data_IF_589653485493
#
_entry.id   IF_589653485493
#
_cell.length_a   1.000
_cell.length_b   1.000
_cell.length_c   1.000
_cell.angle_alpha   90.00
_cell.angle_beta   90.00
_cell.angle_gamma   90.00
#
_symmetry.space_group_name_H-M   'P 1'
#
loop_
_entity.id
_entity.type
_entity.pdbx_description
1 polymer ?
2 non-polymer ?
3 non-polymer ?
4 non-polymer ?
5 non-polymer ?
6 non-polymer ?
7 non-polymer ?
8 water ?
#
# COMPACT_ATOMS: atom_id res chain seq x y z
N UNK A 2 16.45 39.32 8.41
CA UNK A 2 16.17 40.79 8.26
C UNK A 2 15.58 41.44 9.51
N UNK A 3 14.92 42.57 9.30
CA UNK A 3 14.31 43.35 10.38
C UNK A 3 13.04 42.72 10.93
N UNK A 4 12.72 43.08 12.18
CA UNK A 4 11.47 42.70 12.82
C UNK A 4 10.23 42.97 11.94
N UNK A 5 10.16 44.14 11.29
CA UNK A 5 9.07 44.42 10.34
C UNK A 5 9.02 43.46 9.13
N UNK A 6 10.16 43.16 8.52
CA UNK A 6 10.23 42.14 7.45
C UNK A 6 9.78 40.76 7.92
N UNK A 7 10.20 40.37 9.12
CA UNK A 7 9.91 39.05 9.67
C UNK A 7 8.43 38.87 9.98
N UNK A 8 7.78 39.95 10.42
CA UNK A 8 6.35 39.95 10.61
C UNK A 8 5.66 39.75 9.25
N UNK A 9 6.07 40.54 8.26
CA UNK A 9 5.52 40.44 6.90
C UNK A 9 5.74 39.03 6.33
N UNK A 10 6.89 38.43 6.62
CA UNK A 10 7.14 37.03 6.24
C UNK A 10 6.21 36.08 7.01
N UNK A 11 6.05 36.34 8.31
CA UNK A 11 5.16 35.55 9.15
C UNK A 11 3.72 35.65 8.68
N UNK A 12 3.30 36.86 8.34
CA UNK A 12 1.98 37.13 7.78
C UNK A 12 1.77 36.45 6.44
N UNK A 13 2.79 36.35 5.60
CA UNK A 13 2.58 35.72 4.29
C UNK A 13 2.36 34.21 4.43
N UNK A 14 3.09 33.60 5.35
CA UNK A 14 2.99 32.18 5.60
C UNK A 14 1.68 31.88 6.31
N UNK A 15 1.32 32.72 7.27
CA UNK A 15 0.14 32.52 8.07
C UNK A 15 -1.14 32.38 7.23
N UNK A 16 -1.33 33.22 6.22
CA UNK A 16 -2.56 33.03 5.44
C UNK A 16 -2.48 31.98 4.29
N UNK A 17 -1.28 31.68 3.79
CA UNK A 17 -1.06 30.46 3.00
C UNK A 17 -1.43 29.21 3.82
N UNK A 18 -1.10 29.22 5.11
CA UNK A 18 -1.59 28.21 6.04
C UNK A 18 -3.10 28.23 6.12
N UNK A 19 -3.70 29.39 6.28
CA UNK A 19 -5.16 29.53 6.32
C UNK A 19 -5.82 28.88 5.10
N UNK A 20 -5.21 29.02 3.92
CA UNK A 20 -5.72 28.48 2.65
C UNK A 20 -5.58 26.98 2.53
N UNK A 21 -4.39 26.48 2.82
CA UNK A 21 -4.12 25.07 2.87
C UNK A 21 -5.08 24.37 3.88
N UNK A 22 -5.20 24.94 5.07
CA UNK A 22 -6.17 24.45 6.06
C UNK A 22 -7.58 24.29 5.50
N UNK A 23 -8.14 25.31 4.84
CA UNK A 23 -9.48 25.16 4.26
C UNK A 23 -9.51 24.08 3.19
N UNK A 24 -8.48 23.98 2.35
CA UNK A 24 -8.46 22.87 1.38
C UNK A 24 -8.43 21.50 2.06
N UNK A 25 -7.64 21.35 3.11
CA UNK A 25 -7.53 20.08 3.78
C UNK A 25 -8.84 19.67 4.47
N UNK A 26 -9.54 20.63 5.09
CA UNK A 26 -10.84 20.33 5.68
C UNK A 26 -11.76 19.79 4.60
N UNK A 27 -11.69 20.44 3.44
CA UNK A 27 -12.50 20.07 2.31
C UNK A 27 -12.16 18.69 1.78
N UNK A 28 -10.88 18.40 1.62
CA UNK A 28 -10.44 17.07 1.22
C UNK A 28 -10.87 15.97 2.18
N UNK A 29 -10.84 16.28 3.47
CA UNK A 29 -11.24 15.36 4.52
C UNK A 29 -12.73 15.08 4.46
N UNK A 30 -13.51 16.15 4.29
CA UNK A 30 -14.95 16.01 4.03
C UNK A 30 -15.27 15.20 2.75
N UNK A 31 -14.51 15.39 1.67
CA UNK A 31 -14.65 14.55 0.45
C UNK A 31 -14.40 13.07 0.76
N UNK A 32 -13.36 12.79 1.53
CA UNK A 32 -13.05 11.44 1.94
C UNK A 32 -14.16 10.82 2.78
N UNK A 33 -14.70 11.61 3.69
CA UNK A 33 -15.82 11.20 4.53
C UNK A 33 -17.06 10.92 3.71
N UNK A 34 -17.35 11.74 2.70
CA UNK A 34 -18.49 11.45 1.83
C UNK A 34 -18.29 10.21 1.02
N UNK A 35 -17.06 9.97 0.58
CA UNK A 35 -16.83 8.79 -0.19
C UNK A 35 -17.03 7.57 0.70
N UNK A 36 -16.60 7.67 1.94
CA UNK A 36 -16.74 6.60 2.93
C UNK A 36 -18.23 6.25 3.13
N UNK A 37 -19.02 7.29 3.37
CA UNK A 37 -20.45 7.18 3.46
C UNK A 37 -21.02 6.50 2.22
N UNK A 38 -20.53 6.83 1.03
CA UNK A 38 -21.11 6.17 -0.14
C UNK A 38 -20.80 4.71 -0.15
N UNK A 39 -19.52 4.37 0.02
CA UNK A 39 -19.09 2.96 -0.08
C UNK A 39 -19.76 2.05 0.96
N UNK A 40 -19.86 2.57 2.18
CA UNK A 40 -20.61 1.93 3.25
C UNK A 40 -22.08 1.63 2.85
N UNK A 41 -22.81 2.62 2.36
CA UNK A 41 -24.15 2.43 1.88
C UNK A 41 -24.13 1.32 0.86
N UNK A 42 -23.15 1.36 -0.04
CA UNK A 42 -23.11 0.46 -1.16
C UNK A 42 -22.90 -0.93 -0.63
N UNK A 43 -21.84 -1.11 0.15
CA UNK A 43 -21.52 -2.41 0.71
C UNK A 43 -22.68 -3.01 1.53
N UNK A 44 -23.39 -2.20 2.30
CA UNK A 44 -24.49 -2.76 3.08
C UNK A 44 -25.60 -3.30 2.20
N UNK A 45 -26.01 -2.50 1.23
CA UNK A 45 -26.97 -2.95 0.22
C UNK A 45 -26.54 -4.24 -0.50
N UNK A 46 -25.26 -4.34 -0.86
CA UNK A 46 -24.76 -5.52 -1.62
C UNK A 46 -24.66 -6.76 -0.78
N UNK A 47 -24.44 -6.54 0.51
CA UNK A 47 -24.45 -7.59 1.51
C UNK A 47 -25.76 -8.45 1.51
N UNK A 48 -26.92 -7.84 1.22
CA UNK A 48 -28.21 -8.55 1.19
C UNK A 48 -28.22 -9.64 0.18
N UNK A 49 -27.84 -9.28 -1.06
CA UNK A 49 -27.87 -10.21 -2.17
C UNK A 49 -26.88 -11.33 -1.95
N UNK A 50 -25.72 -10.97 -1.41
CA UNK A 50 -24.66 -11.93 -1.15
C UNK A 50 -25.13 -13.00 -0.19
N UNK A 51 -25.62 -12.61 0.99
CA UNK A 51 -26.16 -13.56 1.96
C UNK A 51 -27.28 -14.43 1.37
N UNK A 52 -28.15 -13.84 0.55
CA UNK A 52 -29.21 -14.67 -0.06
C UNK A 52 -28.65 -15.76 -0.97
N UNK A 53 -27.70 -15.36 -1.84
CA UNK A 53 -27.06 -16.28 -2.81
C UNK A 53 -26.38 -17.41 -2.06
N UNK A 54 -25.59 -17.08 -1.04
CA UNK A 54 -24.93 -18.08 -0.18
C UNK A 54 -25.89 -19.18 0.24
N UNK A 55 -27.03 -18.82 0.84
CA UNK A 55 -28.02 -19.81 1.32
C UNK A 55 -28.72 -20.49 0.18
N UNK A 56 -28.97 -19.74 -0.88
CA UNK A 56 -29.65 -20.27 -2.03
C UNK A 56 -28.85 -21.34 -2.75
N UNK A 57 -27.53 -21.21 -2.81
CA UNK A 57 -26.70 -22.30 -3.31
C UNK A 57 -26.80 -23.62 -2.55
N UNK A 58 -26.84 -23.54 -1.21
CA UNK A 58 -26.93 -24.76 -0.38
C UNK A 58 -28.20 -25.54 -0.69
N UNK A 59 -29.32 -24.83 -0.88
CA UNK A 59 -30.58 -25.44 -1.28
C UNK A 59 -30.51 -26.18 -2.62
N UNK A 60 -30.06 -25.46 -3.65
CA UNK A 60 -29.78 -26.04 -4.96
C UNK A 60 -28.93 -27.31 -4.84
N UNK A 61 -27.82 -27.23 -4.12
CA UNK A 61 -26.96 -28.38 -3.88
C UNK A 61 -27.68 -29.55 -3.22
N UNK A 62 -28.41 -29.30 -2.13
CA UNK A 62 -29.15 -30.38 -1.48
C UNK A 62 -30.14 -31.01 -2.42
N UNK A 63 -30.74 -30.22 -3.31
CA UNK A 63 -31.73 -30.83 -4.19
C UNK A 63 -31.11 -31.56 -5.39
N UNK A 64 -30.20 -30.91 -6.12
CA UNK A 64 -29.50 -31.59 -7.22
C UNK A 64 -28.68 -32.81 -6.77
N UNK A 65 -28.19 -32.79 -5.53
CA UNK A 65 -27.42 -33.88 -4.97
C UNK A 65 -28.26 -35.14 -4.71
N UNK A 66 -29.56 -35.03 -5.01
CA UNK A 66 -30.57 -36.07 -4.78
C UNK A 66 -30.81 -36.98 -5.98
N UNK A 67 -30.21 -36.62 -7.11
CA UNK A 67 -30.60 -37.19 -8.39
C UNK A 67 -29.46 -37.99 -8.98
N UNK B 2 2.16 48.00 10.56
CA UNK B 2 2.20 48.38 12.01
C UNK B 2 0.83 48.66 12.65
N UNK B 3 0.84 48.86 13.97
CA UNK B 3 2.03 48.66 14.79
C UNK B 3 2.42 47.18 14.78
N UNK B 4 3.72 46.91 14.94
CA UNK B 4 4.21 45.53 14.95
C UNK B 4 3.74 44.77 16.21
N UNK B 5 3.54 45.49 17.31
CA UNK B 5 2.84 44.94 18.47
C UNK B 5 1.44 44.39 18.08
N UNK B 6 0.61 45.22 17.46
CA UNK B 6 -0.76 44.83 17.07
C UNK B 6 -0.84 43.80 15.92
N UNK B 7 0.16 43.81 15.04
CA UNK B 7 0.31 42.76 14.02
C UNK B 7 0.76 41.42 14.62
N UNK B 8 1.65 41.46 15.61
CA UNK B 8 2.12 40.29 16.37
C UNK B 8 1.01 39.65 17.21
N UNK B 9 0.21 40.47 17.89
CA UNK B 9 -0.93 39.97 18.65
C UNK B 9 -1.92 39.31 17.72
N UNK B 10 -2.10 39.87 16.53
CA UNK B 10 -2.99 39.29 15.56
C UNK B 10 -2.43 37.95 15.02
N UNK B 11 -1.15 37.91 14.65
CA UNK B 11 -0.50 36.66 14.27
C UNK B 11 -0.57 35.56 15.32
N UNK B 12 -0.48 35.91 16.60
CA UNK B 12 -0.56 34.93 17.69
C UNK B 12 -1.97 34.37 17.85
N UNK B 13 -2.96 35.25 17.79
CA UNK B 13 -4.37 34.85 17.78
C UNK B 13 -4.66 33.84 16.63
N UNK B 14 -4.20 34.19 15.43
CA UNK B 14 -4.39 33.38 14.25
C UNK B 14 -3.63 32.04 14.36
N UNK B 15 -2.39 32.11 14.80
CA UNK B 15 -1.56 30.93 15.08
C UNK B 15 -2.25 29.96 16.04
N UNK B 16 -2.81 30.49 17.13
CA UNK B 16 -3.59 29.70 18.09
C UNK B 16 -4.82 29.04 17.47
N UNK B 17 -5.56 29.80 16.67
CA UNK B 17 -6.71 29.27 15.92
C UNK B 17 -6.28 28.14 15.00
N UNK B 18 -5.14 28.30 14.33
CA UNK B 18 -4.59 27.28 13.44
C UNK B 18 -4.27 26.03 14.20
N UNK B 19 -3.72 26.20 15.39
CA UNK B 19 -3.42 25.05 16.29
C UNK B 19 -4.61 24.23 16.61
N UNK B 20 -5.72 24.90 16.89
CA UNK B 20 -6.99 24.25 17.21
C UNK B 20 -7.50 23.49 15.98
N UNK B 21 -7.51 24.15 14.81
CA UNK B 21 -7.94 23.53 13.57
C UNK B 21 -7.11 22.30 13.17
N UNK B 22 -5.79 22.40 13.27
CA UNK B 22 -4.90 21.27 12.98
C UNK B 22 -5.23 20.07 13.88
N UNK B 23 -5.43 20.37 15.15
CA UNK B 23 -5.83 19.42 16.16
C UNK B 23 -7.10 18.67 15.83
N UNK B 24 -8.14 19.41 15.49
CA UNK B 24 -9.43 18.82 15.12
C UNK B 24 -9.35 18.13 13.77
N UNK B 25 -8.56 18.66 12.86
CA UNK B 25 -8.33 18.00 11.60
C UNK B 25 -7.76 16.60 11.86
N UNK B 26 -6.71 16.52 12.69
CA UNK B 26 -6.13 15.22 13.11
C UNK B 26 -7.11 14.20 13.71
N UNK B 27 -7.95 14.64 14.62
CA UNK B 27 -8.94 13.74 15.20
C UNK B 27 -9.87 13.20 14.10
N UNK B 28 -10.28 14.06 13.20
CA UNK B 28 -11.22 13.72 12.15
C UNK B 28 -10.59 12.79 11.09
N UNK B 29 -9.29 12.99 10.87
CA UNK B 29 -8.49 12.10 10.04
C UNK B 29 -8.44 10.70 10.63
N UNK B 30 -8.20 10.61 11.94
CA UNK B 30 -8.12 9.31 12.54
C UNK B 30 -9.49 8.60 12.58
N UNK B 31 -10.60 9.34 12.64
CA UNK B 31 -11.94 8.71 12.47
C UNK B 31 -12.13 8.17 11.09
N UNK B 32 -11.62 8.89 10.09
CA UNK B 32 -11.83 8.47 8.75
C UNK B 32 -10.96 7.25 8.49
N UNK B 33 -9.73 7.29 9.02
CA UNK B 33 -8.82 6.14 8.93
C UNK B 33 -9.42 4.88 9.56
N UNK B 34 -10.06 5.04 10.73
CA UNK B 34 -10.69 3.93 11.43
C UNK B 34 -11.85 3.35 10.58
N UNK B 35 -12.68 4.24 10.06
CA UNK B 35 -13.71 3.92 9.08
C UNK B 35 -13.21 3.19 7.83
N UNK B 36 -12.11 3.65 7.26
CA UNK B 36 -11.54 2.96 6.08
C UNK B 36 -11.18 1.52 6.50
N UNK B 37 -10.51 1.42 7.65
CA UNK B 37 -10.11 0.13 8.23
C UNK B 37 -11.30 -0.78 8.44
N UNK B 38 -12.42 -0.21 8.93
CA UNK B 38 -13.66 -1.00 9.07
C UNK B 38 -14.24 -1.51 7.75
N UNK B 39 -14.38 -0.61 6.76
CA UNK B 39 -14.91 -0.96 5.44
C UNK B 39 -14.08 -2.07 4.78
N UNK B 40 -12.75 -1.94 4.85
CA UNK B 40 -11.82 -3.01 4.45
C UNK B 40 -12.08 -4.33 5.13
N UNK B 41 -12.20 -4.37 6.47
CA UNK B 41 -12.59 -5.58 7.17
C UNK B 41 -13.93 -6.12 6.60
N UNK B 42 -14.91 -5.25 6.30
CA UNK B 42 -16.16 -5.75 5.66
C UNK B 42 -15.95 -6.29 4.24
N UNK B 43 -15.16 -5.60 3.44
CA UNK B 43 -14.88 -6.09 2.09
C UNK B 43 -14.17 -7.47 2.16
N UNK B 44 -13.22 -7.63 3.06
CA UNK B 44 -12.49 -8.91 3.17
C UNK B 44 -13.37 -10.09 3.53
N UNK B 45 -14.31 -9.87 4.43
CA UNK B 45 -15.38 -10.83 4.72
C UNK B 45 -16.30 -11.12 3.52
N UNK B 46 -16.66 -10.07 2.79
CA UNK B 46 -17.36 -10.28 1.53
C UNK B 46 -16.64 -11.12 0.57
N UNK B 47 -15.34 -10.87 0.41
CA UNK B 47 -14.49 -11.66 -0.46
C UNK B 47 -14.47 -13.14 -0.03
N UNK B 48 -14.40 -13.34 1.28
CA UNK B 48 -14.42 -14.65 1.88
C UNK B 48 -15.68 -15.42 1.48
N UNK B 49 -16.83 -14.78 1.65
CA UNK B 49 -18.12 -15.42 1.29
C UNK B 49 -18.23 -15.56 -0.19
N UNK B 50 -17.66 -14.60 -0.93
CA UNK B 50 -17.67 -14.74 -2.39
C UNK B 50 -16.89 -15.94 -2.86
N UNK B 51 -15.71 -16.20 -2.28
CA UNK B 51 -14.91 -17.36 -2.63
C UNK B 51 -15.69 -18.68 -2.46
N UNK B 52 -16.40 -18.84 -1.34
CA UNK B 52 -17.36 -19.98 -1.16
C UNK B 52 -18.42 -20.05 -2.25
N UNK B 53 -18.99 -18.90 -2.64
CA UNK B 53 -20.07 -18.83 -3.62
C UNK B 53 -19.54 -19.32 -4.96
N UNK B 54 -18.33 -18.87 -5.29
CA UNK B 54 -17.78 -19.28 -6.58
C UNK B 54 -17.36 -20.76 -6.60
N UNK B 55 -16.89 -21.26 -5.46
CA UNK B 55 -16.62 -22.67 -5.30
C UNK B 55 -17.89 -23.51 -5.42
N UNK B 56 -18.97 -23.13 -4.73
CA UNK B 56 -20.24 -23.87 -4.90
C UNK B 56 -20.81 -23.73 -6.30
N UNK B 57 -20.57 -22.58 -6.96
CA UNK B 57 -21.00 -22.47 -8.36
C UNK B 57 -20.32 -23.59 -9.17
N UNK B 58 -19.05 -23.81 -8.94
CA UNK B 58 -18.33 -24.88 -9.59
C UNK B 58 -18.96 -26.25 -9.28
N UNK B 59 -19.29 -26.50 -8.02
CA UNK B 59 -19.88 -27.79 -7.61
C UNK B 59 -21.21 -28.03 -8.31
N UNK B 60 -22.06 -27.01 -8.30
CA UNK B 60 -23.39 -27.10 -8.87
C UNK B 60 -23.25 -27.35 -10.38
N UNK B 61 -22.32 -26.69 -11.05
CA UNK B 61 -22.14 -26.94 -12.51
C UNK B 61 -21.71 -28.38 -12.80
N UNK B 62 -20.80 -28.91 -12.00
CA UNK B 62 -20.36 -30.29 -12.15
C UNK B 62 -21.55 -31.23 -12.01
N UNK B 63 -22.32 -31.01 -10.96
CA UNK B 63 -23.38 -31.89 -10.61
C UNK B 63 -24.48 -31.84 -11.70
N UNK B 64 -24.92 -30.64 -12.07
CA UNK B 64 -25.78 -30.42 -13.27
C UNK B 64 -25.32 -31.20 -14.54
N UNK B 65 -24.09 -30.98 -14.97
CA UNK B 65 -23.54 -31.64 -16.17
C UNK B 65 -23.51 -33.18 -16.07
N UNK B 66 -23.29 -33.69 -14.87
CA UNK B 66 -23.48 -35.11 -14.57
C UNK B 66 -24.81 -35.72 -14.99
N UNK B 67 -25.84 -34.91 -15.27
CA UNK B 67 -26.98 -35.39 -16.10
C UNK B 67 -27.12 -34.55 -17.42
N UNK B 68 -26.64 -35.11 -18.54
CA UNK B 68 -25.78 -36.32 -18.49
C UNK B 68 -24.37 -36.10 -19.06
N UNK C 3 28.50 32.73 19.29
CA UNK C 3 27.62 31.57 19.05
C UNK C 3 27.88 31.08 17.63
N UNK C 4 28.29 32.00 16.73
CA UNK C 4 28.63 31.61 15.34
C UNK C 4 29.61 30.42 15.24
N UNK C 5 30.74 30.53 15.94
CA UNK C 5 31.69 29.43 16.11
C UNK C 5 31.01 28.14 16.61
N UNK C 6 30.05 28.30 17.52
CA UNK C 6 29.34 27.18 18.16
C UNK C 6 28.27 26.59 17.24
N UNK C 7 27.51 27.46 16.57
CA UNK C 7 26.54 27.02 15.59
C UNK C 7 27.26 26.25 14.47
N UNK C 8 28.37 26.81 13.98
CA UNK C 8 29.21 26.18 12.97
C UNK C 8 29.73 24.81 13.46
N UNK C 9 30.27 24.74 14.68
CA UNK C 9 30.72 23.47 15.26
C UNK C 9 29.57 22.43 15.30
N UNK C 10 28.40 22.86 15.75
CA UNK C 10 27.20 22.02 15.73
C UNK C 10 26.89 21.51 14.31
N UNK C 11 27.06 22.40 13.32
CA UNK C 11 26.80 22.06 11.93
C UNK C 11 27.76 21.01 11.41
N UNK C 12 29.02 21.12 11.80
CA UNK C 12 30.08 20.20 11.34
C UNK C 12 29.90 18.83 11.96
N UNK C 13 29.42 18.81 13.19
CA UNK C 13 29.10 17.57 13.86
C UNK C 13 27.91 16.84 13.18
N UNK C 14 26.83 17.59 12.90
CA UNK C 14 25.61 17.03 12.29
C UNK C 14 25.90 16.60 10.85
N UNK C 15 26.59 17.44 10.11
CA UNK C 15 27.17 17.11 8.80
C UNK C 15 27.90 15.75 8.82
N UNK C 16 28.78 15.56 9.79
CA UNK C 16 29.49 14.30 9.96
C UNK C 16 28.56 13.09 10.13
N UNK C 17 27.57 13.24 11.00
CA UNK C 17 26.62 12.19 11.25
C UNK C 17 25.79 11.92 9.99
N UNK C 18 25.55 12.97 9.24
CA UNK C 18 24.79 12.84 8.01
C UNK C 18 25.53 12.02 6.99
N UNK C 19 26.83 12.33 6.87
CA UNK C 19 27.74 11.65 5.99
C UNK C 19 27.77 10.14 6.29
N UNK C 20 27.92 9.81 7.58
CA UNK C 20 27.97 8.41 8.01
C UNK C 20 26.65 7.72 7.74
N UNK C 21 25.53 8.38 8.04
CA UNK C 21 24.25 7.75 7.79
C UNK C 21 24.07 7.51 6.28
N UNK C 22 24.38 8.51 5.47
CA UNK C 22 24.15 8.40 4.02
C UNK C 22 24.90 7.24 3.39
N UNK C 23 26.13 7.00 3.84
CA UNK C 23 26.90 5.89 3.31
C UNK C 23 26.34 4.54 3.78
N UNK C 24 25.79 4.50 4.99
CA UNK C 24 25.03 3.34 5.43
C UNK C 24 23.78 3.13 4.59
N UNK C 25 23.00 4.18 4.34
CA UNK C 25 21.77 4.02 3.56
C UNK C 25 22.10 3.48 2.17
N UNK C 26 23.20 3.99 1.61
CA UNK C 26 23.61 3.60 0.29
C UNK C 26 23.93 2.10 0.20
N UNK C 27 24.68 1.58 1.16
CA UNK C 27 25.06 0.17 1.16
C UNK C 27 23.82 -0.70 1.31
N UNK C 28 22.95 -0.33 2.24
CA UNK C 28 21.74 -1.11 2.44
C UNK C 28 20.82 -1.12 1.22
N UNK C 29 20.63 0.06 0.58
CA UNK C 29 19.77 0.16 -0.60
C UNK C 29 20.27 -0.74 -1.71
N UNK C 30 21.57 -0.79 -1.93
CA UNK C 30 22.09 -1.59 -3.00
C UNK C 30 22.07 -3.06 -2.64
N UNK C 31 22.22 -3.39 -1.35
CA UNK C 31 22.00 -4.76 -0.90
C UNK C 31 20.56 -5.16 -1.18
N UNK C 32 19.61 -4.26 -0.86
CA UNK C 32 18.16 -4.55 -1.08
C UNK C 32 17.72 -4.79 -2.51
N UNK C 33 18.31 -4.06 -3.42
CA UNK C 33 18.17 -4.26 -4.86
C UNK C 33 18.57 -5.65 -5.25
N UNK C 34 19.69 -6.12 -4.71
CA UNK C 34 20.16 -7.46 -5.00
C UNK C 34 19.21 -8.48 -4.39
N UNK C 35 18.78 -8.24 -3.17
CA UNK C 35 17.83 -9.13 -2.49
C UNK C 35 16.60 -9.25 -3.37
N UNK C 36 16.11 -8.09 -3.86
CA UNK C 36 14.94 -8.10 -4.71
C UNK C 36 15.18 -8.89 -5.99
N UNK C 37 16.35 -8.75 -6.59
CA UNK C 37 16.71 -9.54 -7.77
C UNK C 37 16.54 -11.03 -7.50
N UNK C 38 17.10 -11.50 -6.38
CA UNK C 38 16.90 -12.89 -6.02
C UNK C 38 15.39 -13.25 -5.91
N UNK C 39 14.61 -12.40 -5.24
CA UNK C 39 13.21 -12.73 -5.02
C UNK C 39 12.45 -12.82 -6.34
N UNK C 40 12.73 -11.88 -7.26
CA UNK C 40 12.18 -11.89 -8.60
C UNK C 40 12.57 -13.14 -9.36
N UNK C 41 13.81 -13.56 -9.15
CA UNK C 41 14.31 -14.78 -9.77
C UNK C 41 13.45 -15.94 -9.39
N UNK C 42 13.17 -16.07 -8.10
CA UNK C 42 12.41 -17.20 -7.60
C UNK C 42 10.95 -17.12 -8.05
N UNK C 43 10.37 -15.91 -8.00
CA UNK C 43 8.98 -15.77 -8.41
C UNK C 43 8.86 -16.20 -9.86
N UNK C 44 9.77 -15.77 -10.71
CA UNK C 44 9.74 -16.15 -12.10
C UNK C 44 9.85 -17.66 -12.35
N UNK C 45 10.77 -18.33 -11.65
CA UNK C 45 10.89 -19.82 -11.71
C UNK C 45 9.61 -20.55 -11.24
N UNK C 46 9.08 -20.13 -10.08
CA UNK C 46 7.78 -20.56 -9.59
C UNK C 46 6.71 -20.48 -10.66
N UNK C 47 6.66 -19.32 -11.30
CA UNK C 47 5.77 -19.10 -12.42
C UNK C 47 5.95 -20.11 -13.56
N UNK C 48 7.19 -20.41 -13.89
CA UNK C 48 7.45 -21.36 -14.95
C UNK C 48 7.01 -22.74 -14.54
N UNK C 49 7.22 -23.07 -13.27
CA UNK C 49 6.86 -24.39 -12.76
C UNK C 49 5.33 -24.49 -12.86
N UNK C 50 4.65 -23.43 -12.42
CA UNK C 50 3.18 -23.38 -12.47
C UNK C 50 2.67 -23.58 -13.90
N UNK C 51 3.30 -22.91 -14.88
CA UNK C 51 2.96 -23.08 -16.28
C UNK C 51 3.11 -24.51 -16.78
N UNK C 52 4.18 -25.17 -16.33
CA UNK C 52 4.40 -26.53 -16.72
C UNK C 52 3.28 -27.40 -16.14
N UNK C 53 2.99 -27.20 -14.85
CA UNK C 53 1.93 -27.94 -14.18
C UNK C 53 0.60 -27.77 -14.96
N UNK C 54 0.17 -26.53 -15.19
CA UNK C 54 -1.10 -26.21 -15.93
C UNK C 54 -1.17 -26.88 -17.31
N UNK C 55 -0.10 -26.77 -18.07
CA UNK C 55 -0.01 -27.37 -19.41
C UNK C 55 -0.15 -28.90 -19.38
N UNK C 56 0.39 -29.53 -18.33
CA UNK C 56 0.29 -30.95 -18.13
C UNK C 56 -1.12 -31.33 -17.69
N UNK C 57 -1.76 -30.49 -16.88
CA UNK C 57 -3.17 -30.74 -16.55
C UNK C 57 -4.00 -30.83 -17.81
N UNK C 58 -3.81 -29.89 -18.74
CA UNK C 58 -4.56 -29.88 -20.01
C UNK C 58 -4.40 -31.18 -20.77
N UNK C 59 -3.20 -31.73 -20.75
CA UNK C 59 -2.90 -32.94 -21.47
C UNK C 59 -3.60 -34.09 -20.80
N UNK C 60 -3.54 -34.11 -19.46
CA UNK C 60 -4.23 -35.11 -18.64
C UNK C 60 -5.73 -35.07 -18.94
N UNK C 61 -6.32 -33.88 -18.98
CA UNK C 61 -7.73 -33.75 -19.24
C UNK C 61 -8.06 -34.29 -20.63
N UNK C 62 -7.22 -33.92 -21.61
CA UNK C 62 -7.33 -34.50 -22.93
C UNK C 62 -7.13 -36.05 -23.00
N UNK C 63 -6.13 -36.59 -22.29
CA UNK C 63 -5.98 -38.06 -22.25
C UNK C 63 -7.24 -38.75 -21.69
N UNK C 64 -7.85 -38.19 -20.65
CA UNK C 64 -9.07 -38.72 -20.03
C UNK C 64 -10.23 -38.80 -21.02
N UNK C 65 -10.39 -37.74 -21.81
CA UNK C 65 -11.36 -37.70 -22.90
C UNK C 65 -11.13 -38.80 -23.95
N UNK C 66 -9.87 -38.99 -24.38
CA UNK C 66 -9.55 -40.11 -25.27
C UNK C 66 -9.87 -41.44 -24.63
N UNK C 67 -9.56 -41.56 -23.34
CA UNK C 67 -9.83 -42.80 -22.63
C UNK C 67 -11.32 -43.10 -22.55
N UNK C 68 -12.13 -42.06 -22.30
CA UNK C 68 -13.61 -42.13 -22.28
C UNK C 68 -14.23 -42.78 -23.52
N UNK C 69 -13.55 -42.66 -24.66
CA UNK C 69 -13.88 -43.41 -25.90
C UNK C 69 -13.08 -44.73 -26.00
N UNK D 2 25.04 36.55 1.91
CA UNK D 2 26.44 37.06 1.84
C UNK D 2 27.17 37.07 3.18
N UNK D 3 26.53 37.60 4.22
CA UNK D 3 27.17 37.65 5.53
C UNK D 3 27.33 36.22 6.06
N UNK D 4 28.32 36.00 6.92
CA UNK D 4 28.55 34.68 7.47
C UNK D 4 27.31 34.21 8.24
N UNK D 5 26.68 35.13 8.99
CA UNK D 5 25.46 34.82 9.73
C UNK D 5 24.34 34.38 8.81
N UNK D 6 24.24 34.98 7.63
CA UNK D 6 23.22 34.61 6.66
C UNK D 6 23.51 33.20 6.15
N UNK D 7 24.78 32.95 5.82
CA UNK D 7 25.17 31.67 5.29
C UNK D 7 24.97 30.54 6.34
N UNK D 8 25.46 30.73 7.56
CA UNK D 8 25.15 29.78 8.64
C UNK D 8 23.63 29.57 8.84
N UNK D 9 22.83 30.62 8.70
CA UNK D 9 21.37 30.50 8.86
C UNK D 9 20.78 29.61 7.78
N UNK D 10 21.18 29.85 6.53
CA UNK D 10 20.82 28.98 5.43
C UNK D 10 21.24 27.53 5.68
N UNK D 11 22.53 27.34 6.06
CA UNK D 11 23.12 26.04 6.28
C UNK D 11 22.35 25.23 7.33
N UNK D 12 21.87 25.93 8.35
CA UNK D 12 21.09 25.33 9.44
C UNK D 12 19.76 24.86 8.96
N UNK D 13 19.22 25.64 8.00
CA UNK D 13 17.89 25.47 7.44
C UNK D 13 17.88 24.23 6.57
N UNK D 14 18.94 24.10 5.77
CA UNK D 14 19.16 22.96 4.93
C UNK D 14 19.45 21.74 5.82
N UNK D 15 20.32 21.93 6.82
CA UNK D 15 20.70 20.84 7.71
C UNK D 15 19.46 20.20 8.28
N UNK D 16 18.50 21.03 8.71
CA UNK D 16 17.22 20.55 9.26
C UNK D 16 16.38 19.80 8.25
N UNK D 17 16.22 20.39 7.07
CA UNK D 17 15.56 19.69 5.99
C UNK D 17 16.23 18.31 5.81
N UNK D 18 17.58 18.25 5.78
CA UNK D 18 18.29 16.96 5.64
C UNK D 18 18.01 15.95 6.73
N UNK D 19 17.98 16.40 7.98
CA UNK D 19 17.58 15.54 9.10
C UNK D 19 16.17 14.99 8.98
N UNK D 20 15.22 15.77 8.42
CA UNK D 20 13.83 15.26 8.30
C UNK D 20 13.76 14.24 7.18
N UNK D 21 14.37 14.57 6.04
CA UNK D 21 14.51 13.64 4.91
C UNK D 21 15.19 12.31 5.28
N UNK D 22 16.32 12.36 5.97
CA UNK D 22 17.00 11.18 6.46
C UNK D 22 16.09 10.28 7.34
N UNK D 23 15.29 10.90 8.20
CA UNK D 23 14.29 10.16 9.01
C UNK D 23 13.25 9.45 8.14
N UNK D 24 12.78 10.11 7.09
CA UNK D 24 11.76 9.53 6.21
C UNK D 24 12.34 8.38 5.44
N UNK D 25 13.55 8.61 4.92
CA UNK D 25 14.34 7.59 4.30
C UNK D 25 14.45 6.35 5.20
N UNK D 26 14.93 6.53 6.43
CA UNK D 26 15.10 5.45 7.40
C UNK D 26 13.80 4.70 7.68
N UNK D 27 12.71 5.44 7.86
CA UNK D 27 11.38 4.88 8.08
C UNK D 27 10.90 4.08 6.89
N UNK D 28 11.11 4.63 5.69
CA UNK D 28 10.68 3.95 4.48
C UNK D 28 11.58 2.78 4.03
N UNK D 29 12.90 2.90 4.28
CA UNK D 29 13.86 1.82 4.09
C UNK D 29 13.48 0.60 4.95
N UNK D 30 13.30 0.84 6.25
CA UNK D 30 12.82 -0.19 7.19
C UNK D 30 11.52 -0.90 6.77
N UNK D 31 10.54 -0.14 6.26
CA UNK D 31 9.31 -0.72 5.71
C UNK D 31 9.65 -1.61 4.53
N UNK D 32 10.50 -1.11 3.61
CA UNK D 32 10.89 -1.90 2.46
C UNK D 32 11.66 -3.18 2.84
N UNK D 33 12.55 -3.10 3.83
CA UNK D 33 13.14 -4.34 4.36
C UNK D 33 12.16 -5.31 5.00
N UNK D 34 11.12 -4.82 5.69
CA UNK D 34 10.23 -5.79 6.24
C UNK D 34 9.59 -6.50 5.05
N UNK D 35 9.21 -5.73 4.03
CA UNK D 35 8.51 -6.31 2.88
C UNK D 35 9.32 -7.34 2.15
N UNK D 36 10.60 -7.08 1.97
CA UNK D 36 11.53 -8.06 1.45
C UNK D 36 11.42 -9.37 2.23
N UNK D 37 11.50 -9.30 3.57
CA UNK D 37 11.38 -10.51 4.39
C UNK D 37 10.03 -11.11 4.30
N UNK D 38 8.99 -10.29 4.20
CA UNK D 38 7.63 -10.86 4.13
C UNK D 38 7.46 -11.58 2.79
N UNK D 39 7.94 -10.94 1.72
CA UNK D 39 7.83 -11.50 0.37
C UNK D 39 8.57 -12.80 0.33
N UNK D 40 9.75 -12.85 0.93
CA UNK D 40 10.50 -14.07 0.95
C UNK D 40 9.73 -15.20 1.64
N UNK D 41 9.06 -14.90 2.76
CA UNK D 41 8.23 -15.90 3.43
C UNK D 41 7.09 -16.35 2.55
N UNK D 42 6.44 -15.41 1.87
CA UNK D 42 5.40 -15.77 0.92
C UNK D 42 5.89 -16.70 -0.21
N UNK D 43 7.02 -16.37 -0.83
CA UNK D 43 7.56 -17.21 -1.91
C UNK D 43 7.86 -18.65 -1.43
N UNK D 44 8.50 -18.79 -0.27
CA UNK D 44 8.77 -20.11 0.32
C UNK D 44 7.49 -20.93 0.48
N UNK D 45 6.47 -20.33 1.07
CA UNK D 45 5.14 -20.95 1.10
C UNK D 45 4.62 -21.35 -0.30
N UNK D 46 4.76 -20.48 -1.30
CA UNK D 46 4.30 -20.82 -2.66
C UNK D 46 5.10 -21.94 -3.34
N UNK D 47 6.42 -21.92 -3.24
CA UNK D 47 7.27 -23.05 -3.68
C UNK D 47 6.83 -24.38 -3.06
N UNK D 48 6.58 -24.35 -1.73
CA UNK D 48 6.16 -25.53 -1.00
C UNK D 48 4.88 -26.15 -1.58
N UNK D 49 3.86 -25.32 -1.83
CA UNK D 49 2.61 -25.77 -2.41
C UNK D 49 2.80 -26.25 -3.83
N UNK D 50 3.58 -25.51 -4.62
CA UNK D 50 3.99 -26.00 -5.94
C UNK D 50 4.54 -27.44 -5.92
N UNK D 51 5.54 -27.74 -5.08
CA UNK D 51 6.10 -29.09 -5.03
C UNK D 51 5.11 -30.18 -4.78
N UNK D 52 4.19 -29.93 -3.85
CA UNK D 52 3.12 -30.86 -3.53
C UNK D 52 2.21 -31.10 -4.70
N UNK D 53 1.82 -30.02 -5.39
CA UNK D 53 1.09 -30.12 -6.65
C UNK D 53 1.85 -30.94 -7.70
N UNK D 54 3.16 -30.72 -7.84
CA UNK D 54 3.96 -31.49 -8.79
C UNK D 54 3.88 -32.97 -8.44
N UNK D 55 4.07 -33.29 -7.17
CA UNK D 55 4.06 -34.65 -6.70
C UNK D 55 2.66 -35.29 -6.79
N UNK D 56 1.58 -34.54 -6.60
CA UNK D 56 0.25 -35.11 -6.75
C UNK D 56 -0.08 -35.32 -8.23
N UNK D 57 0.42 -34.42 -9.08
CA UNK D 57 0.19 -34.54 -10.51
C UNK D 57 0.91 -35.81 -11.00
N UNK D 58 2.13 -36.04 -10.50
CA UNK D 58 2.82 -37.35 -10.70
C UNK D 58 2.03 -38.60 -10.23
N UNK D 59 1.52 -38.59 -9.00
CA UNK D 59 0.61 -39.66 -8.57
C UNK D 59 -0.58 -39.87 -9.54
N UNK D 60 -1.07 -38.80 -10.16
CA UNK D 60 -2.17 -38.87 -11.13
C UNK D 60 -1.66 -39.49 -12.44
N UNK D 61 -0.43 -39.17 -12.80
CA UNK D 61 0.12 -39.58 -14.08
C UNK D 61 0.29 -41.08 -14.19
N UNK D 62 0.59 -41.72 -13.08
CA UNK D 62 0.65 -43.19 -13.08
C UNK D 62 -0.73 -43.85 -12.92
N UNK D 63 -1.63 -43.18 -12.20
CA UNK D 63 -3.02 -43.62 -12.15
C UNK D 63 -3.57 -43.73 -13.58
N UNK D 64 -3.16 -42.79 -14.43
CA UNK D 64 -3.61 -42.76 -15.81
C UNK D 64 -2.87 -43.73 -16.72
N UNK D 65 -1.59 -43.98 -16.41
CA UNK D 65 -0.70 -44.78 -17.25
C UNK D 65 -1.11 -46.26 -17.29
N UNK D 66 -1.67 -46.76 -16.19
CA UNK D 66 -2.19 -48.14 -16.16
C UNK D 66 -3.44 -48.28 -17.04
N UNK D 67 -4.31 -47.28 -16.97
CA UNK D 67 -5.56 -47.30 -17.71
C UNK D 67 -5.37 -47.05 -19.23
N UNK D 68 -4.16 -46.68 -19.62
CA UNK D 68 -3.70 -46.66 -21.03
C UNK D 68 -3.10 -48.01 -21.46
N UNK E 2 40.63 26.21 9.78
CA UNK E 2 40.96 27.66 9.68
C UNK E 2 39.80 28.57 10.05
N UNK E 3 39.64 29.63 9.25
CA UNK E 3 38.68 30.70 9.54
C UNK E 3 37.23 30.21 9.47
N UNK E 4 36.38 30.80 10.30
CA UNK E 4 34.95 30.54 10.21
C UNK E 4 34.45 30.63 8.75
N UNK E 5 34.98 31.59 7.97
CA UNK E 5 34.72 31.67 6.54
C UNK E 5 35.00 30.34 5.82
N UNK E 6 36.18 29.77 6.05
CA UNK E 6 36.57 28.53 5.38
C UNK E 6 35.67 27.39 5.80
N UNK E 7 35.44 27.25 7.10
CA UNK E 7 34.60 26.19 7.62
C UNK E 7 33.15 26.26 7.07
N UNK E 8 32.68 27.45 6.73
CA UNK E 8 31.32 27.64 6.23
C UNK E 8 31.24 27.27 4.77
N UNK E 9 32.31 27.59 4.03
CA UNK E 9 32.38 27.28 2.62
C UNK E 9 32.41 25.75 2.47
N UNK E 10 33.26 25.11 3.28
CA UNK E 10 33.34 23.65 3.36
C UNK E 10 31.97 23.02 3.64
N UNK E 11 31.35 23.39 4.76
CA UNK E 11 29.98 22.96 5.10
C UNK E 11 28.98 23.07 3.93
N UNK E 12 29.09 24.13 3.13
CA UNK E 12 28.22 24.34 1.96
C UNK E 12 28.48 23.33 0.84
N UNK E 13 29.74 22.97 0.69
CA UNK E 13 30.18 22.04 -0.33
C UNK E 13 29.79 20.60 0.05
N UNK E 14 30.11 20.19 1.27
CA UNK E 14 29.62 18.92 1.80
C UNK E 14 28.06 18.86 1.78
N UNK E 15 27.40 19.93 2.21
CA UNK E 15 25.92 20.06 2.17
C UNK E 15 25.25 19.94 0.79
N UNK E 16 25.92 20.43 -0.26
CA UNK E 16 25.46 20.20 -1.66
C UNK E 16 25.63 18.74 -2.08
N UNK E 17 26.73 18.14 -1.65
CA UNK E 17 27.00 16.74 -1.89
C UNK E 17 25.89 15.86 -1.24
N UNK E 18 25.46 16.24 -0.03
CA UNK E 18 24.43 15.54 0.69
C UNK E 18 23.10 15.63 0.00
N UNK E 19 22.74 16.84 -0.45
CA UNK E 19 21.47 17.03 -1.17
C UNK E 19 21.35 16.18 -2.42
N UNK E 20 22.44 16.05 -3.18
CA UNK E 20 22.46 15.26 -4.42
C UNK E 20 22.33 13.79 -4.08
N UNK E 21 23.17 13.34 -3.14
CA UNK E 21 23.14 11.98 -2.72
C UNK E 21 21.74 11.60 -2.20
N UNK E 22 21.18 12.45 -1.33
CA UNK E 22 19.81 12.28 -0.82
C UNK E 22 18.77 12.07 -1.92
N UNK E 23 18.84 12.84 -2.99
CA UNK E 23 17.90 12.68 -4.10
C UNK E 23 18.08 11.31 -4.75
N UNK E 24 19.32 10.90 -4.90
CA UNK E 24 19.64 9.62 -5.50
C UNK E 24 19.19 8.44 -4.65
N UNK E 25 19.37 8.52 -3.32
CA UNK E 25 18.88 7.43 -2.46
C UNK E 25 17.37 7.30 -2.36
N UNK E 26 16.67 8.43 -2.41
CA UNK E 26 15.21 8.50 -2.49
C UNK E 26 14.76 7.74 -3.67
N UNK E 27 15.34 8.04 -4.82
CA UNK E 27 15.09 7.34 -6.07
C UNK E 27 15.26 5.83 -5.92
N UNK E 28 16.41 5.42 -5.43
CA UNK E 28 16.75 4.00 -5.28
C UNK E 28 15.77 3.26 -4.36
N UNK E 29 15.43 3.89 -3.23
CA UNK E 29 14.35 3.40 -2.40
C UNK E 29 12.97 3.29 -3.13
N UNK E 30 12.53 4.33 -3.86
CA UNK E 30 11.28 4.18 -4.64
C UNK E 30 11.31 3.03 -5.62
N UNK E 31 12.44 2.88 -6.33
CA UNK E 31 12.61 1.73 -7.22
C UNK E 31 12.45 0.40 -6.41
N UNK E 32 13.06 0.29 -5.22
CA UNK E 32 12.86 -0.89 -4.38
C UNK E 32 11.42 -1.06 -3.94
N UNK E 33 10.72 0.02 -3.61
CA UNK E 33 9.27 -0.13 -3.28
C UNK E 33 8.47 -0.58 -4.48
N UNK E 34 8.58 0.13 -5.59
CA UNK E 34 7.92 -0.34 -6.82
C UNK E 34 8.19 -1.76 -7.21
N UNK E 35 9.44 -2.20 -7.14
CA UNK E 35 9.70 -3.58 -7.46
C UNK E 35 9.03 -4.57 -6.50
N UNK E 36 8.98 -4.26 -5.20
CA UNK E 36 8.27 -5.08 -4.20
C UNK E 36 6.80 -5.17 -4.47
N UNK E 37 6.15 -4.03 -4.71
CA UNK E 37 4.68 -4.04 -4.92
C UNK E 37 4.33 -4.89 -6.15
N UNK E 38 5.03 -4.63 -7.26
CA UNK E 38 4.93 -5.47 -8.45
C UNK E 38 5.08 -6.97 -8.13
N UNK E 39 6.16 -7.32 -7.44
CA UNK E 39 6.41 -8.71 -7.12
C UNK E 39 5.30 -9.30 -6.17
N UNK E 40 4.84 -8.55 -5.17
CA UNK E 40 3.61 -8.96 -4.45
C UNK E 40 2.44 -9.33 -5.37
N UNK E 41 2.09 -8.45 -6.33
CA UNK E 41 1.04 -8.76 -7.31
C UNK E 41 1.21 -10.11 -7.98
N UNK E 42 2.42 -10.38 -8.48
CA UNK E 42 2.69 -11.62 -9.21
C UNK E 42 2.61 -12.87 -8.34
N UNK E 43 3.16 -12.80 -7.13
CA UNK E 43 3.06 -13.94 -6.18
C UNK E 43 1.59 -14.24 -5.79
N UNK E 44 0.77 -13.21 -5.57
CA UNK E 44 -0.70 -13.45 -5.40
C UNK E 44 -1.37 -14.08 -6.63
N UNK E 45 -0.97 -13.65 -7.82
CA UNK E 45 -1.52 -14.27 -9.02
C UNK E 45 -1.13 -15.74 -9.14
N UNK E 46 0.17 -16.02 -8.95
CA UNK E 46 0.69 -17.38 -8.90
C UNK E 46 -0.17 -18.24 -7.96
N UNK E 47 -0.28 -17.81 -6.70
CA UNK E 47 -1.10 -18.52 -5.70
C UNK E 47 -2.58 -18.67 -6.10
N UNK E 48 -3.18 -17.62 -6.67
CA UNK E 48 -4.55 -17.74 -7.17
C UNK E 48 -4.62 -18.84 -8.25
N UNK E 49 -3.67 -18.87 -9.19
CA UNK E 49 -3.73 -19.91 -10.24
C UNK E 49 -3.43 -21.28 -9.62
N UNK E 50 -2.48 -21.32 -8.70
CA UNK E 50 -2.20 -22.55 -8.01
C UNK E 50 -3.46 -23.11 -7.33
N UNK E 51 -4.24 -22.26 -6.63
CA UNK E 51 -5.51 -22.75 -6.06
C UNK E 51 -6.44 -23.36 -7.11
N UNK E 52 -6.50 -22.75 -8.30
CA UNK E 52 -7.30 -23.33 -9.41
C UNK E 52 -6.81 -24.71 -9.88
N UNK E 53 -5.50 -24.92 -9.86
CA UNK E 53 -4.89 -26.21 -10.21
C UNK E 53 -5.26 -27.28 -9.19
N UNK E 54 -5.27 -26.91 -7.93
CA UNK E 54 -5.68 -27.83 -6.87
C UNK E 54 -7.13 -28.27 -6.97
N UNK E 55 -8.06 -27.35 -7.20
CA UNK E 55 -9.46 -27.75 -7.38
C UNK E 55 -9.61 -28.58 -8.68
N UNK E 56 -8.89 -28.22 -9.74
CA UNK E 56 -8.87 -28.99 -10.99
C UNK E 56 -8.45 -30.47 -10.83
N UNK E 57 -7.44 -30.73 -10.01
CA UNK E 57 -6.98 -32.10 -9.75
C UNK E 57 -8.04 -32.97 -9.06
N UNK E 58 -8.86 -32.37 -8.19
CA UNK E 58 -9.97 -33.11 -7.55
C UNK E 58 -10.97 -33.58 -8.56
N UNK E 59 -11.32 -32.69 -9.48
CA UNK E 59 -12.20 -33.04 -10.60
C UNK E 59 -11.60 -34.13 -11.50
N UNK E 60 -10.26 -34.15 -11.62
CA UNK E 60 -9.54 -35.10 -12.45
C UNK E 60 -9.60 -36.51 -11.83
N UNK E 61 -9.47 -36.60 -10.50
CA UNK E 61 -9.63 -37.86 -9.81
C UNK E 61 -11.05 -38.38 -10.01
N UNK E 62 -12.03 -37.51 -9.87
CA UNK E 62 -13.40 -37.98 -10.06
C UNK E 62 -13.53 -38.58 -11.47
N UNK E 63 -13.05 -37.84 -12.46
CA UNK E 63 -13.19 -38.30 -13.82
C UNK E 63 -12.48 -39.62 -14.05
N UNK E 64 -11.30 -39.76 -13.42
CA UNK E 64 -10.52 -40.99 -13.42
C UNK E 64 -11.27 -42.15 -12.76
N UNK E 65 -12.02 -41.87 -11.71
CA UNK E 65 -12.83 -42.89 -11.05
C UNK E 65 -13.84 -43.55 -11.96
N UNK E 66 -14.49 -42.78 -12.83
CA UNK E 66 -15.55 -43.35 -13.69
C UNK E 66 -14.97 -44.24 -14.80
N UNK E 67 -13.69 -44.03 -15.11
CA UNK E 67 -12.99 -44.83 -16.13
C UNK E 67 -12.71 -46.30 -15.75
N UNK E 68 -12.84 -46.62 -14.47
CA UNK E 68 -12.57 -47.97 -13.92
C UNK E 68 -13.61 -48.45 -12.89
N UNK F 3 11.47 41.93 23.32
CA UNK F 3 10.41 40.92 23.68
C UNK F 3 9.38 40.73 22.58
N UNK F 4 9.14 41.76 21.75
CA UNK F 4 8.43 41.45 20.53
C UNK F 4 9.34 40.62 19.62
N UNK F 5 10.67 40.81 19.74
CA UNK F 5 11.65 39.96 19.06
C UNK F 5 11.51 38.48 19.44
N UNK F 6 11.37 38.22 20.74
CA UNK F 6 11.08 36.88 21.24
C UNK F 6 9.72 36.35 20.79
N UNK F 7 8.71 37.21 20.76
CA UNK F 7 7.40 36.79 20.35
C UNK F 7 7.39 36.41 18.87
N UNK F 8 8.15 37.14 18.06
CA UNK F 8 8.25 36.77 16.66
C UNK F 8 9.06 35.48 16.47
N UNK F 9 10.07 35.28 17.32
CA UNK F 9 10.86 34.05 17.37
C UNK F 9 9.95 32.86 17.66
N UNK F 10 9.09 33.03 18.66
CA UNK F 10 8.12 32.05 19.03
C UNK F 10 7.14 31.75 17.88
N UNK F 11 6.62 32.81 17.26
CA UNK F 11 5.75 32.66 16.09
C UNK F 11 6.45 31.95 14.93
N UNK F 12 7.76 32.11 14.83
CA UNK F 12 8.54 31.52 13.76
C UNK F 12 8.76 30.02 13.92
N UNK F 13 9.07 29.57 15.12
CA UNK F 13 9.22 28.15 15.36
C UNK F 13 7.86 27.46 15.22
N UNK F 14 6.80 28.13 15.69
CA UNK F 14 5.47 27.58 15.58
C UNK F 14 5.02 27.47 14.11
N UNK F 15 5.32 28.47 13.29
CA UNK F 15 4.84 28.49 11.93
C UNK F 15 5.46 27.35 11.13
N UNK F 16 6.75 27.11 11.38
CA UNK F 16 7.50 25.99 10.78
C UNK F 16 7.01 24.61 11.19
N UNK F 17 6.64 24.46 12.46
CA UNK F 17 6.05 23.24 12.98
C UNK F 17 4.74 23.03 12.21
N UNK F 18 3.90 24.05 12.17
CA UNK F 18 2.68 24.03 11.39
C UNK F 18 2.87 23.70 9.92
N UNK F 19 3.96 24.20 9.32
CA UNK F 19 4.28 23.87 7.92
C UNK F 19 4.52 22.39 7.77
N UNK F 20 5.31 21.80 8.68
CA UNK F 20 5.58 20.38 8.61
C UNK F 20 4.39 19.52 8.98
N UNK F 21 3.57 19.97 9.93
CA UNK F 21 2.37 19.22 10.26
C UNK F 21 1.41 19.21 9.06
N UNK F 22 1.20 20.37 8.43
CA UNK F 22 0.36 20.53 7.24
C UNK F 22 0.76 19.66 6.05
N UNK F 23 2.06 19.51 5.84
CA UNK F 23 2.57 18.68 4.79
C UNK F 23 2.27 17.24 5.09
N UNK F 24 2.40 16.84 6.35
CA UNK F 24 2.19 15.45 6.69
C UNK F 24 0.72 15.04 6.62
N UNK F 25 -0.16 15.98 6.99
CA UNK F 25 -1.60 15.76 6.92
C UNK F 25 -2.03 15.71 5.49
N UNK F 26 -1.31 16.46 4.66
CA UNK F 26 -1.59 16.50 3.25
C UNK F 26 -1.30 15.12 2.65
N UNK F 27 -0.20 14.48 3.10
CA UNK F 27 0.16 13.10 2.66
C UNK F 27 -0.78 12.04 3.20
N UNK F 28 -1.31 12.22 4.41
CA UNK F 28 -2.27 11.23 4.92
C UNK F 28 -3.58 11.31 4.15
N UNK F 29 -4.04 12.52 3.82
CA UNK F 29 -5.29 12.71 3.07
C UNK F 29 -5.19 12.07 1.69
N UNK F 30 -4.08 12.33 1.01
CA UNK F 30 -3.82 11.80 -0.29
C UNK F 30 -3.76 10.26 -0.25
N UNK F 31 -2.99 9.72 0.72
CA UNK F 31 -2.95 8.28 0.97
C UNK F 31 -4.31 7.67 1.27
N UNK F 32 -5.16 8.34 2.06
CA UNK F 32 -6.56 7.87 2.25
C UNK F 32 -7.40 7.94 1.02
N UNK F 33 -7.16 8.96 0.19
CA UNK F 33 -7.89 9.04 -1.05
C UNK F 33 -7.60 7.77 -1.84
N UNK F 34 -6.33 7.37 -1.92
CA UNK F 34 -5.95 6.09 -2.59
C UNK F 34 -6.56 4.82 -1.98
N UNK F 35 -6.65 4.73 -0.65
CA UNK F 35 -7.27 3.56 -0.01
C UNK F 35 -8.75 3.46 -0.39
N UNK F 36 -9.42 4.61 -0.37
CA UNK F 36 -10.84 4.69 -0.65
C UNK F 36 -11.09 4.16 -2.06
N UNK F 37 -10.26 4.60 -3.00
CA UNK F 37 -10.36 4.17 -4.41
C UNK F 37 -10.18 2.67 -4.58
N UNK F 38 -9.11 2.16 -3.94
CA UNK F 38 -8.86 0.72 -3.90
C UNK F 38 -10.07 -0.03 -3.29
N UNK F 39 -10.58 0.38 -2.13
CA UNK F 39 -11.80 -0.27 -1.58
C UNK F 39 -13.00 -0.21 -2.56
N UNK F 40 -13.19 0.97 -3.15
CA UNK F 40 -14.15 1.19 -4.21
C UNK F 40 -14.03 0.20 -5.35
N UNK F 41 -12.85 -0.01 -5.92
CA UNK F 41 -12.71 -0.97 -6.99
C UNK F 41 -12.98 -2.41 -6.58
N UNK F 42 -12.56 -2.80 -5.35
CA UNK F 42 -12.83 -4.15 -4.85
C UNK F 42 -14.34 -4.38 -4.61
N UNK F 43 -15.03 -3.37 -4.08
CA UNK F 43 -16.47 -3.41 -3.93
C UNK F 43 -17.16 -3.73 -5.27
N UNK F 44 -16.72 -3.02 -6.32
CA UNK F 44 -17.30 -3.15 -7.66
C UNK F 44 -17.01 -4.50 -8.28
N UNK F 45 -15.82 -5.03 -8.04
CA UNK F 45 -15.47 -6.34 -8.51
C UNK F 45 -16.24 -7.44 -7.79
N UNK F 46 -16.38 -7.30 -6.47
CA UNK F 46 -17.28 -8.18 -5.73
C UNK F 46 -18.68 -8.21 -6.39
N UNK F 47 -19.27 -7.04 -6.63
CA UNK F 47 -20.63 -6.97 -7.28
C UNK F 47 -20.65 -7.57 -8.68
N UNK F 48 -19.64 -7.29 -9.47
CA UNK F 48 -19.57 -7.80 -10.82
C UNK F 48 -19.64 -9.31 -10.84
N UNK F 49 -18.76 -9.98 -10.07
CA UNK F 49 -18.81 -11.43 -9.90
C UNK F 49 -20.10 -11.94 -9.25
N UNK F 50 -20.63 -11.21 -8.26
CA UNK F 50 -21.92 -11.60 -7.66
C UNK F 50 -23.03 -11.51 -8.71
N UNK F 51 -23.00 -10.43 -9.51
CA UNK F 51 -23.94 -10.31 -10.62
C UNK F 51 -23.98 -11.55 -11.48
N UNK F 52 -22.82 -12.01 -11.93
CA UNK F 52 -22.73 -13.20 -12.74
C UNK F 52 -23.21 -14.49 -12.08
N UNK F 53 -22.87 -14.70 -10.81
CA UNK F 53 -23.38 -15.89 -10.10
C UNK F 53 -24.91 -15.78 -9.99
N UNK F 54 -25.44 -14.58 -9.86
CA UNK F 54 -26.92 -14.47 -9.76
C UNK F 54 -27.63 -14.78 -11.09
N UNK F 55 -27.10 -14.22 -12.18
CA UNK F 55 -27.56 -14.46 -13.54
C UNK F 55 -27.57 -15.95 -13.84
N UNK F 56 -26.46 -16.62 -13.58
CA UNK F 56 -26.30 -18.04 -13.81
C UNK F 56 -27.25 -18.86 -12.95
N UNK F 57 -27.45 -18.43 -11.72
CA UNK F 57 -28.32 -19.17 -10.83
C UNK F 57 -29.78 -19.10 -11.30
N UNK F 58 -30.22 -17.96 -11.83
CA UNK F 58 -31.59 -17.88 -12.42
C UNK F 58 -31.76 -18.88 -13.56
N UNK F 59 -30.73 -18.97 -14.42
CA UNK F 59 -30.66 -19.95 -15.48
C UNK F 59 -30.68 -21.37 -14.97
N UNK F 60 -29.89 -21.65 -13.93
CA UNK F 60 -29.77 -23.00 -13.39
C UNK F 60 -31.09 -23.47 -12.78
N UNK F 61 -31.88 -22.52 -12.26
CA UNK F 61 -33.15 -22.85 -11.60
C UNK F 61 -34.15 -23.38 -12.59
N UNK F 62 -34.17 -22.75 -13.77
CA UNK F 62 -35.02 -23.18 -14.88
C UNK F 62 -34.57 -24.52 -15.49
N UNK F 63 -33.26 -24.73 -15.63
CA UNK F 63 -32.67 -25.98 -16.16
C UNK F 63 -33.05 -27.24 -15.43
N UNK F 64 -33.87 -27.11 -14.40
CA UNK F 64 -34.47 -28.27 -13.75
C UNK F 64 -35.95 -28.49 -14.11
#
# INVERSE_FOLDING_TARGET
SGSVEDRVTQLERISNAHSQLLTQLQQQLSDNQSDIDSLRGQIQENQYQLNQVVERQKQILLQIDSLSSGGAAAQ
SGSVEDRVTQLERISNAHSQLLTQLQQQLSDNQSDIDSLRGQIQENQYQLNQVVERQKQILLQIDSLSSGGAAAQ
SGSVEDRVTQLERISNAHSQLLTQLQQQLSDNQSDIDSLRGQIQENQYQLNQVVERQKQILLQIDSLSSGGAAAQ
SGSVEDRVTQLERISNAHSQLLTQLQQQLSDNQSDIDSLRGQIQENQYQLNQVVERQKQILLQIDSLSSGGAAAQ
SGSVEDRVTQLERISNAHSQLLTQLQQQLSDNQSDIDSLRGQIQENQYQLNQVVERQKQILLQIDSLSSGGAAAQ
SGSVEDRVTQLERISNAHSQLLTQLQQQLSDNQSDIDSLRGQIQENQYQLNQVVERQKQILLQIDSLSSGGAAAQ
#
